data_IF_042740708344
#
_entry.id   IF_042740708344
#
_cell.length_a   1.000
_cell.length_b   1.000
_cell.length_c   1.000
_cell.angle_alpha   90.00
_cell.angle_beta   90.00
_cell.angle_gamma   90.00
#
_symmetry.space_group_name_H-M   'P 1'
#
loop_
_entity.id
_entity.type
_entity.pdbx_description
1 polymer ?
#
# COMPACT_ATOMS: atom_id res chain seq x y z
N UNK A 1 -14.71 6.67 -0.71
CA UNK A 1 -13.94 5.74 -1.76
C UNK A 1 -12.09 6.56 -1.21
N UNK A 2 -11.73 5.29 -1.45
CA UNK A 2 -9.96 5.78 -1.24
C UNK A 2 -9.35 6.23 -2.38
N UNK A 3 -9.66 7.54 -2.76
CA UNK A 3 -9.23 8.24 -3.96
C UNK A 3 -7.12 8.62 -3.59
N UNK A 4 -6.91 8.53 -2.61
CA UNK A 4 -5.09 8.02 -2.43
C UNK A 4 -4.95 7.35 -2.88
N UNK A 5 -5.00 5.90 -2.91
CA UNK A 5 -4.63 4.67 -3.48
C UNK A 5 -4.47 4.63 -4.91
N UNK A 6 -5.67 5.35 -5.75
CA UNK A 6 -5.63 5.61 -7.10
C UNK A 6 -4.10 6.53 -7.48
N UNK A 7 -3.92 7.58 -6.55
CA UNK A 7 -3.22 8.64 -6.44
C UNK A 7 -1.67 8.56 -6.54
N UNK A 8 -1.69 6.86 -5.54
CA UNK A 8 -0.02 6.39 -5.31
C UNK A 8 0.01 5.67 -6.33
N UNK A 9 -0.68 5.04 -7.09
CA UNK A 9 -0.86 4.21 -8.28
C UNK A 9 -0.50 4.66 -9.34
N UNK A 10 -0.83 5.82 -9.76
CA UNK A 10 -0.23 6.59 -10.82
C UNK A 10 1.62 7.55 -10.53
N UNK A 11 1.44 7.86 -9.43
CA UNK A 11 2.96 8.13 -9.12
C UNK A 11 3.81 7.02 -9.17
N UNK A 12 3.66 5.90 -8.60
CA UNK A 12 4.25 4.39 -9.19
C UNK A 12 4.72 4.29 -10.46
N UNK A 13 3.35 4.55 -11.03
CA UNK A 13 3.75 4.56 -12.68
C UNK A 13 4.76 4.94 -13.40
N UNK A 14 4.43 6.78 -13.09
CA UNK A 14 5.40 7.82 -13.67
C UNK A 14 6.66 7.87 -13.33
N UNK A 15 7.24 7.11 -11.90
CA UNK A 15 8.10 6.83 -11.67
C UNK A 15 8.82 5.56 -12.29
N UNK A 16 8.30 4.40 -12.43
CA UNK A 16 8.19 3.43 -13.71
C UNK A 16 8.73 4.14 -15.14
N UNK A 17 8.29 4.80 -15.39
CA UNK A 17 8.79 4.97 -16.85
C UNK A 17 10.00 6.37 -16.52
N UNK A 18 10.07 7.10 -15.99
CA UNK A 18 11.06 7.77 -15.54
C UNK A 18 12.44 6.78 -15.71
N UNK A 19 12.27 6.51 -14.41
CA UNK A 19 13.35 5.35 -14.91
C UNK A 19 13.54 4.19 -16.09
N UNK A 20 12.50 4.13 -16.24
CA UNK A 20 12.69 3.69 -17.85
C UNK A 20 13.64 4.00 -18.68
N UNK A 21 13.17 5.47 -19.00
CA UNK A 21 13.76 6.18 -19.72
C UNK A 21 15.09 6.43 -19.77
N UNK A 22 15.61 6.94 -18.13
CA UNK A 22 16.99 6.81 -17.75
C UNK A 22 17.77 5.80 -17.66
N UNK A 23 17.08 4.57 -18.62
CA UNK A 23 17.99 3.24 -18.57
C UNK A 23 18.16 2.47 -17.45
N UNK A 24 17.18 2.96 -15.74
CA UNK A 24 17.78 2.50 -14.92
C UNK A 24 16.84 0.97 -14.56
N UNK A 25 16.04 0.78 -15.07
CA UNK A 25 14.61 -0.20 -15.36
C UNK A 25 14.37 -0.82 -16.72
N UNK A 26 13.60 -1.98 -16.38
CA UNK A 26 13.16 -2.34 -17.81
C UNK A 26 11.69 -1.78 -17.88
N UNK A 27 11.08 -2.11 -19.02
CA UNK A 27 9.67 -1.30 -19.46
C UNK A 27 8.77 -1.53 -18.20
N UNK A 28 8.17 -0.66 -17.46
CA UNK A 28 7.19 -1.16 -16.39
C UNK A 28 5.67 -1.55 -16.79
N UNK A 29 5.75 -2.78 -15.77
CA UNK A 29 4.21 -3.48 -15.92
C UNK A 29 3.35 -3.43 -15.01
N UNK A 30 1.86 -3.38 -15.78
CA UNK A 30 1.06 -2.97 -14.92
C UNK A 30 0.85 -4.18 -14.02
N UNK A 31 0.08 -4.08 -12.71
CA UNK A 31 -0.37 -5.32 -11.79
C UNK A 31 -1.57 -5.72 -12.40
N UNK A 32 -1.84 -6.85 -12.33
CA UNK A 32 -2.48 -7.95 -13.19
C UNK A 32 -3.53 -7.98 -11.98
N UNK A 33 -5.11 -7.74 -11.95
CA UNK A 33 -5.88 -8.27 -11.14
C UNK A 33 -5.60 -9.99 -10.50
N UNK A 34 -5.64 -10.69 -11.25
CA UNK A 34 -5.34 -12.21 -11.15
C UNK A 34 -3.88 -12.47 -10.43
N UNK A 35 -3.16 -11.56 -10.19
CA UNK A 35 -2.20 -12.08 -9.22
C UNK A 35 -2.86 -12.53 -7.89
N UNK A 36 -1.78 -13.54 -7.37
CA UNK A 36 -2.52 -14.17 -6.20
C UNK A 36 -2.12 -13.24 -5.42
N UNK A 37 -0.59 -12.23 -5.35
CA UNK A 37 0.02 -11.33 -4.27
C UNK A 37 -0.38 -10.07 -5.21
N UNK A 38 -1.41 -9.17 -4.26
CA UNK A 38 -2.11 -8.27 -3.94
C UNK A 38 -1.35 -7.29 -3.33
N UNK A 39 -0.80 -5.62 -3.44
CA UNK A 39 -0.52 -5.08 -2.41
C UNK A 39 -0.79 -3.78 -3.39
N UNK A 40 -1.23 -2.68 -1.66
CA UNK A 40 -2.05 -1.82 -2.26
C UNK A 40 -1.31 -1.12 -0.74
N UNK A 41 -0.96 0.36 -1.27
CA UNK A 41 -0.32 1.71 -0.97
C UNK A 41 -1.14 2.90 -0.47
N UNK A 42 -1.44 3.34 0.51
CA UNK A 42 -2.64 4.37 1.00
C UNK A 42 -1.40 5.38 2.12
N UNK A 43 -1.89 6.68 1.65
CA UNK A 43 -1.17 7.57 2.87
C UNK A 43 -2.57 7.99 3.84
N UNK A 44 -1.15 8.30 5.09
CA UNK A 44 -2.47 8.61 6.20
C UNK A 44 -2.56 10.25 6.01
N UNK A 45 -3.84 10.54 5.74
CA UNK A 45 -4.40 11.50 5.46
C UNK A 45 -5.37 11.44 6.50
N UNK A 46 -5.49 12.91 7.43
CA UNK A 46 -6.12 13.48 8.54
C UNK A 46 -6.59 12.02 9.77
N UNK A 47 -5.74 11.22 9.91
CA UNK A 47 -5.86 10.09 10.64
C UNK A 47 -6.53 9.06 10.37
N UNK A 48 -6.82 8.79 9.15
CA UNK A 48 -7.34 7.91 8.63
C UNK A 48 -6.97 6.36 8.68
N UNK A 49 -5.55 6.47 8.79
CA UNK A 49 -4.87 5.51 9.40
C UNK A 49 -4.23 5.32 10.77
N UNK A 50 -4.75 4.52 11.50
CA UNK A 50 -4.24 4.86 12.90
C UNK A 50 -4.54 2.98 13.57
N UNK A 51 -3.77 2.92 14.76
CA UNK A 51 -3.77 2.02 15.52
C UNK A 51 -3.92 1.98 16.37
N UNK A 52 -5.29 0.80 16.66
CA UNK A 52 -5.48 1.06 18.06
C UNK A 52 -5.76 -0.27 19.04
N UNK A 53 -5.10 -0.36 19.94
CA UNK A 53 -4.12 -1.51 20.37
C UNK A 53 -3.35 -2.76 19.27
N UNK A 54 -4.22 -3.75 19.06
CA UNK A 54 -3.70 -4.67 18.38
C UNK A 54 -4.70 -4.74 16.77
N UNK A 55 -5.62 -3.82 16.22
CA UNK A 55 -5.73 -3.61 15.17
C UNK A 55 -5.45 -2.29 14.68
N UNK A 56 -5.11 -2.25 13.11
CA UNK A 56 -5.05 -1.24 12.27
C UNK A 56 -6.49 -0.67 11.45
N UNK A 57 -6.75 0.65 11.74
CA UNK A 57 -7.84 1.04 10.83
C UNK A 57 -7.18 1.40 9.49
N UNK A 58 -8.16 1.04 8.55
CA UNK A 58 -7.49 1.46 6.89
C UNK A 58 -9.10 2.14 6.69
N UNK A 59 -8.84 2.54 5.93
CA UNK A 59 -9.56 3.53 4.77
C UNK A 59 -10.70 2.75 3.98
N UNK A 60 -10.36 1.61 3.37
CA UNK A 60 -10.90 1.29 2.37
C UNK A 60 -11.25 -0.66 3.50
N UNK A 61 -10.63 -1.05 4.12
CA UNK A 61 -10.33 -2.66 4.34
C UNK A 61 -10.98 -2.28 5.88
N UNK A 62 -11.10 -1.52 6.69
CA UNK A 62 -11.23 -1.13 8.15
C UNK A 62 -10.33 -1.53 8.65
N UNK A 63 -10.65 -2.25 10.42
CA UNK A 63 -10.10 -2.89 11.06
C UNK A 63 -9.81 -3.85 10.90
N UNK A 64 -7.95 -4.08 10.59
CA UNK A 64 -7.51 -5.10 9.98
C UNK A 64 -6.31 -5.68 11.33
N UNK A 65 -6.66 -7.10 12.14
CA UNK A 65 -5.21 -7.25 12.71
C UNK A 65 -3.61 -7.22 12.48
N UNK A 66 -3.40 -6.52 13.33
CA UNK A 66 -2.06 -6.40 13.40
C UNK A 66 -0.93 -7.23 14.33
N UNK A 67 0.11 -7.53 13.89
CA UNK A 67 1.67 -8.03 15.17
C UNK A 67 2.53 -6.90 14.84
N UNK A 68 2.45 -5.67 15.67
CA UNK A 68 3.50 -4.73 15.67
C UNK A 68 4.86 -5.46 16.19
N UNK A 69 4.96 -5.54 15.49
CA UNK A 69 7.47 -5.69 15.97
C UNK A 69 7.61 -4.61 16.52
N UNK A 70 7.24 -3.17 16.23
CA UNK A 70 7.82 -2.06 16.91
C UNK A 70 6.72 -0.78 16.87
N UNK A 71 7.46 0.10 17.82
CA UNK A 71 6.27 0.63 18.62
C UNK A 71 6.48 1.58 17.13
N UNK A 72 5.70 2.27 16.93
CA UNK A 72 5.15 3.65 15.86
C UNK A 72 4.34 4.89 16.63
N UNK A 73 5.34 5.54 16.55
CA UNK A 73 4.59 7.30 16.76
C UNK A 73 3.51 7.88 15.76
N UNK A 74 4.34 8.15 14.35
CA UNK A 74 3.61 8.40 13.19
C UNK A 74 3.41 7.73 11.82
N UNK A 75 2.70 7.27 11.77
CA UNK A 75 2.29 6.43 10.19
C UNK A 75 1.97 7.71 9.08
N UNK A 76 2.90 7.62 8.55
CA UNK A 76 3.26 8.45 7.08
C UNK A 76 2.24 7.88 5.91
N UNK A 77 2.43 6.57 5.85
CA UNK A 77 1.87 5.59 4.84
C UNK A 77 2.04 4.34 4.79
N UNK A 78 1.20 3.35 4.51
CA UNK A 78 0.98 1.87 4.59
C UNK A 78 0.68 1.74 2.92
N UNK A 79 1.62 0.35 3.20
CA UNK A 79 1.86 -0.53 1.73
C UNK A 79 1.26 -2.10 2.91
N UNK A 80 0.02 -2.32 2.29
CA UNK A 80 -0.38 -3.74 3.04
C UNK A 80 -0.36 -4.94 1.68
N UNK A 81 0.16 -5.98 1.98
CA UNK A 81 0.19 -6.98 1.11
C UNK A 81 -0.93 -7.90 1.42
N UNK A 82 -1.43 -8.85 0.52
CA UNK A 82 -2.26 -9.64 0.68
C UNK A 82 -1.88 -10.96 -0.42
N UNK A 83 -1.94 -12.12 0.81
CA UNK A 83 -1.42 -13.13 0.34
C UNK A 83 -2.29 -14.16 -0.57
N UNK A 84 -1.62 -15.03 -1.08
CA UNK A 84 -2.99 -16.26 -1.69
C UNK A 84 -3.23 -16.84 -0.40
N UNK A 85 -2.76 -16.63 0.88
CA UNK A 85 -3.12 -17.64 2.08
C UNK A 85 -4.28 -16.93 2.91
N UNK A 86 -4.85 -15.70 2.63
CA UNK A 86 -5.56 -14.79 3.20
C UNK A 86 -5.23 -13.86 3.79
N UNK A 87 -3.51 -13.85 4.13
CA UNK A 87 -3.58 -13.35 5.31
C UNK A 87 -2.62 -11.84 4.51
N UNK A 88 -3.40 -10.83 5.50
CA UNK A 88 -2.59 -9.38 5.66
C UNK A 88 -0.94 -9.39 6.61
N UNK A 89 -0.05 -8.35 5.40
CA UNK A 89 1.40 -8.12 5.97
C UNK A 89 1.52 -7.25 6.02
#
# INVERSE_FOLDING_TARGET
>A
ADSIALQQSLRDLDRGFVNFFEKRASYPTFKSKHNRFQSYRTVNQKDNIRIVGRYIKLPKLGFVKIRQSMEVEKINHVIIEHTPAGKYF
#
